data_IF_295315560377
#
_entry.id   IF_295315560377
#
_cell.length_a   1.000
_cell.length_b   1.000
_cell.length_c   1.000
_cell.angle_alpha   90.00
_cell.angle_beta   90.00
_cell.angle_gamma   90.00
#
_symmetry.space_group_name_H-M   'P 1'
#
loop_
_entity.id
_entity.type
_entity.pdbx_description
1 polymer ?
#
# COMPACT_ATOMS: atom_id res chain seq x y z
N UNK A 1 7.43 12.39 -18.14
CA UNK A 1 6.25 12.64 -17.26
C UNK A 1 7.18 12.54 -15.50
N UNK A 2 6.93 13.95 -15.35
CA UNK A 2 6.99 14.66 -13.97
C UNK A 2 6.61 13.37 -12.54
N UNK A 3 7.29 13.68 -11.64
CA UNK A 3 6.11 12.79 -10.30
C UNK A 3 5.19 13.27 -9.69
N UNK A 4 4.79 14.25 -10.35
CA UNK A 4 3.71 15.00 -10.28
C UNK A 4 2.55 14.62 -10.75
N UNK A 5 2.79 14.49 -12.50
CA UNK A 5 1.59 13.79 -12.77
C UNK A 5 1.47 12.64 -12.51
N UNK A 6 2.23 11.25 -12.49
CA UNK A 6 2.26 10.47 -12.21
C UNK A 6 1.27 10.62 -10.62
N UNK A 7 1.39 11.22 -9.67
CA UNK A 7 0.68 11.35 -9.04
C UNK A 7 -0.82 11.68 -9.10
N UNK A 8 -0.93 12.64 -9.99
CA UNK A 8 -2.76 12.63 -10.79
C UNK A 8 -3.19 11.62 -11.68
N UNK A 9 -2.55 10.89 -11.97
CA UNK A 9 -2.71 9.40 -12.88
C UNK A 9 -3.26 8.53 -11.83
N UNK A 10 -3.02 7.99 -10.45
CA UNK A 10 -3.07 7.66 -9.41
C UNK A 10 -4.42 8.04 -8.83
N UNK A 11 -4.33 9.38 -8.54
CA UNK A 11 -5.28 10.05 -8.02
C UNK A 11 -7.12 9.36 -8.99
N UNK A 12 -6.77 10.15 -9.88
CA UNK A 12 -7.52 10.15 -11.18
C UNK A 12 -7.78 8.30 -11.45
N UNK A 13 -7.01 7.17 -11.03
CA UNK A 13 -7.22 6.34 -11.23
C UNK A 13 -8.22 5.46 -9.87
N UNK A 14 -8.14 6.08 -9.20
CA UNK A 14 -8.87 5.64 -8.05
C UNK A 14 -10.59 6.13 -7.52
N UNK A 15 -10.40 7.69 -8.44
CA UNK A 15 -11.80 8.31 -8.51
C UNK A 15 -12.22 7.55 -9.61
N UNK A 16 -12.15 7.29 -10.31
CA UNK A 16 -12.29 6.45 -11.81
C UNK A 16 -12.93 5.15 -11.17
N UNK A 17 -12.62 4.77 -10.54
CA UNK A 17 -12.84 3.65 -9.67
C UNK A 17 -12.62 1.95 -10.99
N UNK A 18 -11.83 2.44 -11.93
CA UNK A 18 -11.28 1.19 -12.92
C UNK A 18 -10.43 -0.30 -12.05
N UNK A 19 -10.91 -1.18 -12.78
CA UNK A 19 -10.23 -2.45 -12.32
C UNK A 19 -8.50 -2.58 -12.83
N UNK A 20 -8.58 -2.51 -13.58
CA UNK A 20 -7.08 -2.48 -13.62
C UNK A 20 -6.86 -1.26 -14.34
N UNK A 21 -5.21 -0.99 -13.67
CA UNK A 21 -4.59 0.02 -14.25
C UNK A 21 -3.80 -0.51 -15.45
N UNK A 22 -3.30 -1.29 -15.95
CA UNK A 22 -3.17 -0.72 -17.39
C UNK A 22 -4.03 -1.16 -18.80
N UNK A 23 -5.20 -1.15 -18.30
CA UNK A 23 -6.59 -0.68 -19.21
C UNK A 23 -6.69 0.68 -19.03
N UNK A 24 -6.63 1.30 -17.71
CA UNK A 24 -7.04 2.87 -17.26
C UNK A 24 -5.70 3.57 -18.21
N UNK A 25 -4.42 3.18 -18.03
CA UNK A 25 -3.27 3.97 -18.43
C UNK A 25 -3.38 3.74 -19.91
N UNK A 26 -3.26 2.76 -20.58
CA UNK A 26 -3.15 2.31 -22.05
C UNK A 26 -4.38 2.93 -23.08
N UNK A 27 -5.98 2.43 -21.80
CA UNK A 27 -7.00 2.38 -22.87
C UNK A 27 -7.61 3.67 -22.62
N UNK A 28 -7.50 4.87 -21.32
CA UNK A 28 -8.29 5.99 -21.04
C UNK A 28 -6.75 6.91 -21.23
N UNK A 29 -6.08 7.23 -20.36
CA UNK A 29 -4.87 7.70 -20.50
C UNK A 29 -4.36 8.21 -21.76
N UNK A 30 -3.95 6.90 -22.45
CA UNK A 30 -2.94 7.34 -23.74
C UNK A 30 -3.54 7.29 -25.18
N UNK A 31 -4.99 7.33 -25.31
CA UNK A 31 -5.80 7.87 -25.71
C UNK A 31 -6.72 8.86 -25.25
N UNK A 32 -7.16 9.45 -24.94
CA UNK A 32 -8.57 10.60 -24.27
C UNK A 32 -7.06 11.49 -23.54
N UNK A 33 -6.01 11.61 -22.87
CA UNK A 33 -5.70 13.05 -22.21
C UNK A 33 -4.28 12.77 -22.83
N UNK A 34 -4.23 12.97 -24.34
CA UNK A 34 -3.24 13.05 -25.28
C UNK A 34 -2.54 13.97 -24.87
N UNK A 35 -3.14 15.66 -24.80
CA UNK A 35 -2.52 17.03 -24.98
C UNK A 35 -2.39 17.00 -23.46
N UNK A 36 -3.02 16.33 -22.41
CA UNK A 36 -2.53 16.89 -21.03
C UNK A 36 -1.03 16.17 -20.53
N UNK A 37 -0.54 14.88 -21.24
CA UNK A 37 0.66 14.38 -20.98
C UNK A 37 1.49 14.01 -22.22
N UNK A 38 2.26 14.94 -22.96
CA UNK A 38 2.86 14.90 -23.99
C UNK A 38 4.03 13.81 -24.01
N UNK A 39 4.80 13.59 -22.81
CA UNK A 39 5.59 12.86 -22.47
C UNK A 39 5.53 11.21 -21.68
N UNK A 40 4.71 10.77 -22.44
CA UNK A 40 4.10 9.27 -21.54
C UNK A 40 5.35 8.10 -21.50
N UNK A 41 5.25 7.50 -20.26
CA UNK A 41 6.16 6.49 -20.30
C UNK A 41 5.93 5.24 -20.91
N UNK A 42 6.41 3.87 -21.08
CA UNK A 42 6.01 2.83 -21.25
C UNK A 42 5.57 2.37 -19.92
N UNK A 43 4.61 1.42 -19.83
CA UNK A 43 3.75 1.06 -19.05
C UNK A 43 4.65 0.33 -17.85
N UNK A 44 5.59 -0.17 -18.22
CA UNK A 44 7.01 -0.84 -17.19
C UNK A 44 7.73 0.25 -16.41
N UNK A 45 8.15 1.57 -17.01
CA UNK A 45 9.14 2.53 -16.46
C UNK A 45 7.63 3.18 -15.31
N UNK A 46 6.31 3.14 -16.02
CA UNK A 46 5.10 3.54 -14.82
C UNK A 46 5.06 2.89 -13.58
N UNK A 47 4.72 1.92 -13.83
CA UNK A 47 5.00 1.09 -12.25
C UNK A 47 5.91 0.82 -11.59
N UNK A 48 6.99 1.22 -12.19
CA UNK A 48 8.40 0.92 -11.47
C UNK A 48 8.59 2.34 -10.66
N UNK A 49 8.00 3.38 -11.30
CA UNK A 49 8.02 4.76 -11.09
C UNK A 49 6.52 5.07 -10.06
N UNK A 50 5.74 4.65 -9.95
CA UNK A 50 4.84 4.15 -8.71
C UNK A 50 4.77 3.86 -7.90
N UNK A 51 5.75 2.68 -7.48
CA UNK A 51 5.87 2.36 -6.76
C UNK A 51 6.70 3.36 -5.54
N UNK A 52 7.46 4.57 -5.71
CA UNK A 52 8.07 5.44 -5.41
C UNK A 52 7.52 6.21 -5.27
N UNK A 53 6.34 6.81 -6.22
CA UNK A 53 5.86 7.99 -6.08
C UNK A 53 4.82 8.12 -4.78
N UNK A 54 3.51 7.19 -4.80
CA UNK A 54 2.81 6.11 -4.13
C UNK A 54 3.23 6.35 -2.86
N UNK A 55 4.86 6.35 -1.85
CA UNK A 55 5.13 6.60 -0.98
C UNK A 55 5.02 8.16 -0.55
N UNK A 56 5.40 8.73 -1.74
CA UNK A 56 5.09 10.12 -1.73
C UNK A 56 4.21 10.56 -1.72
N UNK A 57 3.10 10.01 -2.42
CA UNK A 57 1.44 10.54 -2.15
C UNK A 57 0.94 10.38 -0.71
N UNK A 58 1.13 9.21 -0.42
CA UNK A 58 0.91 8.77 1.19
C UNK A 58 1.05 9.59 1.87
N UNK A 59 2.41 10.03 1.74
CA UNK A 59 2.87 11.08 2.80
C UNK A 59 2.74 12.80 2.46
N UNK A 60 1.97 13.16 1.25
CA UNK A 60 1.50 14.35 1.07
C UNK A 60 0.28 14.19 1.30
N UNK A 61 -0.55 12.96 1.46
CA UNK A 61 -2.08 13.28 1.67
C UNK A 61 -1.88 12.93 3.28
N UNK A 62 -1.13 12.54 4.19
CA UNK A 62 -0.90 12.38 5.50
C UNK A 62 -0.68 13.99 6.17
N UNK A 63 0.25 14.60 5.17
CA UNK A 63 0.91 15.92 5.98
C UNK A 63 -0.09 17.37 5.44
N UNK A 64 -0.39 16.96 4.10
CA UNK A 64 -0.76 18.14 3.54
C UNK A 64 -2.45 17.95 3.61
N UNK A 65 -3.42 17.31 2.72
CA UNK A 65 -4.81 16.78 2.78
C UNK A 65 -5.75 16.34 3.70
N UNK A 66 -4.53 15.30 5.05
CA UNK A 66 -5.16 14.95 6.18
C UNK A 66 -4.59 16.10 7.46
N UNK A 67 -5.57 17.44 7.75
CA UNK A 67 -5.19 18.25 8.64
C UNK A 67 -5.16 17.47 10.29
N UNK A 68 -5.51 18.72 11.13
CA UNK A 68 -5.02 18.23 12.91
C UNK A 68 -6.23 17.26 12.93
N UNK A 69 -5.58 15.97 13.90
CA UNK A 69 -5.78 14.64 14.26
C UNK A 69 -7.18 15.16 15.34
N UNK A 70 -8.47 15.53 15.40
CA UNK A 70 -9.56 15.21 16.77
C UNK A 70 -10.34 13.88 17.12
N UNK A 71 -9.55 13.02 17.41
CA UNK A 71 -10.13 12.50 18.26
C UNK A 71 -10.40 11.01 18.53
N UNK A 72 -10.50 9.97 17.18
CA UNK A 72 -10.81 8.28 17.26
C UNK A 72 -9.32 8.13 16.13
N UNK A 73 -8.88 7.20 17.40
CA UNK A 73 -7.70 5.99 16.98
C UNK A 73 -8.73 4.70 16.69
N UNK A 74 -8.66 4.00 15.32
CA UNK A 74 -8.77 2.53 15.47
C UNK A 74 -7.57 1.87 15.67
N UNK A 75 -7.26 0.97 16.24
CA UNK A 75 -6.50 0.43 16.54
C UNK A 75 -6.89 -1.43 15.88
N UNK A 76 -6.72 -2.15 14.58
CA UNK A 76 -7.35 -3.38 13.65
C UNK A 76 -6.22 -3.41 13.79
N UNK A 77 -5.89 -5.05 14.79
CA UNK A 77 -4.90 -5.79 14.89
C UNK A 77 -4.89 -7.03 13.55
N UNK A 78 -4.79 -6.46 12.76
CA UNK A 78 -4.47 -7.85 11.49
C UNK A 78 -3.66 -9.22 11.37
N UNK A 79 -3.83 -10.08 11.33
CA UNK A 79 -2.42 -11.25 11.64
C UNK A 79 -1.99 -11.35 10.08
N UNK A 80 -1.10 -11.14 10.20
CA UNK A 80 -0.33 -11.16 8.83
C UNK A 80 0.43 -12.49 8.50
N UNK A 81 0.01 -13.44 8.13
CA UNK A 81 0.57 -15.00 7.98
C UNK A 81 1.26 -15.16 6.90
N UNK A 82 2.83 -15.13 7.03
CA UNK A 82 3.47 -15.34 6.40
C UNK A 82 3.60 -17.10 5.51
N UNK A 83 3.74 -17.84 6.45
CA UNK A 83 3.34 -19.01 5.99
C UNK A 83 2.39 -19.65 7.15
N UNK A 84 1.92 -21.42 6.89
CA UNK A 84 1.84 -22.30 7.78
C UNK A 84 2.83 -22.89 8.81
N UNK A 85 2.15 -22.85 9.87
CA UNK A 85 3.11 -22.90 11.27
C UNK A 85 4.20 -24.87 10.67
N UNK A 86 3.82 -25.76 9.90
CA UNK A 86 4.11 -26.56 9.27
C UNK A 86 5.43 -26.41 7.97
N UNK A 87 5.10 -25.37 7.75
CA UNK A 87 6.08 -24.71 6.80
C UNK A 87 6.95 -23.48 7.23
N UNK A 88 7.11 -23.54 8.41
CA UNK A 88 7.82 -22.37 9.01
C UNK A 88 9.48 -22.39 8.96
N UNK A 89 9.92 -24.05 8.96
CA UNK A 89 11.41 -24.48 8.93
C UNK A 89 11.84 -24.76 7.52
N UNK A 90 11.03 -24.73 6.80
CA UNK A 90 11.35 -24.73 5.12
C UNK A 90 11.60 -22.76 4.45
N UNK A 91 10.80 -21.87 5.70
CA UNK A 91 10.84 -20.47 5.41
C UNK A 91 11.91 -19.81 5.51
N UNK A 92 12.56 -19.10 4.61
CA UNK A 92 13.87 -18.35 4.46
C UNK A 92 13.54 -16.93 4.48
N UNK A 93 12.58 -16.45 3.68
CA UNK A 93 12.53 -14.93 3.58
C UNK A 93 12.35 -13.94 4.44
N UNK A 94 11.61 -14.34 5.17
CA UNK A 94 11.30 -13.59 6.97
C UNK A 94 11.73 -14.67 8.41
N UNK A 95 13.10 -15.32 8.26
CA UNK A 95 13.72 -15.78 9.17
C UNK A 95 14.55 -15.21 10.10
N UNK A 96 13.87 -14.63 11.61
CA UNK A 96 14.30 -14.15 12.61
C UNK A 96 13.94 -12.43 12.38
N UNK A 97 12.56 -12.81 11.35
CA UNK A 97 11.55 -11.37 11.89
C UNK A 97 10.44 -11.64 11.71
N UNK A 98 9.86 -12.87 11.58
CA UNK A 98 8.26 -13.05 12.16
C UNK A 98 8.48 -14.62 13.04
N UNK A 99 7.43 -14.24 13.43
CA UNK A 99 7.20 -15.09 14.96
C UNK A 99 5.79 -15.69 14.52
N UNK A 100 6.08 -16.95 15.69
CA UNK A 100 4.86 -17.81 15.89
C UNK A 100 3.25 -16.88 16.71
N UNK A 101 2.24 -17.15 15.82
CA UNK A 101 1.83 -16.28 16.88
C UNK A 101 0.07 -17.18 16.55
N UNK A 102 -0.68 -17.63 17.60
CA UNK A 102 -1.45 -18.39 18.10
C UNK A 102 -3.17 -17.18 17.58
N UNK A 103 -3.69 -17.14 16.60
CA UNK A 103 -5.29 -16.58 16.75
C UNK A 103 -5.94 -17.47 17.36
N UNK A 104 -7.18 -16.97 17.60
CA UNK A 104 -8.63 -18.06 18.14
C UNK A 104 -8.86 -19.36 17.89
N UNK A 105 -8.49 -19.58 16.45
CA UNK A 105 -8.75 -20.72 15.82
C UNK A 105 -7.54 -21.61 14.87
N UNK A 106 -6.29 -20.85 14.85
CA UNK A 106 -5.37 -20.78 14.41
C UNK A 106 -4.08 -20.83 14.81
N UNK A 107 -2.69 -22.05 14.73
CA UNK A 107 -1.14 -20.90 14.59
C UNK A 107 -0.91 -20.71 13.19
N UNK A 108 0.13 -19.78 13.65
CA UNK A 108 0.27 -19.18 12.25
C UNK A 108 2.06 -18.42 12.23
N UNK A 109 2.94 -18.47 11.46
CA UNK A 109 3.93 -18.01 11.42
C UNK A 109 3.85 -16.97 10.56
N UNK A 110 4.53 -15.75 11.21
CA UNK A 110 3.80 -14.44 10.59
C UNK A 110 4.09 -12.90 11.36
N UNK A 111 3.53 -12.13 11.12
CA UNK A 111 3.31 -10.59 11.67
C UNK A 111 2.76 -10.61 12.33
N UNK A 112 2.10 -9.54 13.07
CA UNK A 112 0.71 -9.13 13.87
C UNK A 112 1.07 -7.18 13.52
N UNK A 113 -0.09 -6.89 12.53
CA UNK A 113 0.04 -5.48 12.12
C UNK A 113 -1.11 -4.93 12.78
N UNK A 114 -0.44 -4.14 13.90
CA UNK A 114 -1.40 -3.17 14.49
C UNK A 114 -1.03 -1.64 13.43
N UNK A 115 -2.71 -1.82 13.08
CA UNK A 115 -2.95 -0.62 12.17
C UNK A 115 -3.78 0.59 12.65
N UNK A 116 -2.82 1.68 13.44
CA UNK A 116 -3.24 2.74 13.74
C UNK A 116 -3.95 3.93 12.78
N UNK A 117 -5.12 3.92 12.88
CA UNK A 117 -5.97 4.62 11.94
C UNK A 117 -6.34 5.74 12.84
N UNK A 118 -5.56 6.99 12.94
CA UNK A 118 -5.79 8.29 13.82
C UNK A 118 -6.79 8.89 12.60
N UNK A 119 -7.31 9.58 12.59
CA UNK A 119 -8.73 10.63 11.43
C UNK A 119 -7.37 11.33 11.15
N UNK A 120 -6.89 11.59 9.97
CA UNK A 120 -5.98 11.81 9.06
C UNK A 120 -4.18 11.51 8.97
N UNK A 121 -4.27 10.20 9.87
CA UNK A 121 -2.83 9.97 9.71
C UNK A 121 -2.84 8.09 9.90
N UNK A 122 -2.15 7.45 9.12
CA UNK A 122 -2.08 5.85 8.79
C UNK A 122 -0.32 5.31 9.51
N UNK A 123 -0.36 5.63 11.06
CA UNK A 123 0.35 4.60 11.75
C UNK A 123 0.19 3.18 11.30
N UNK A 124 1.43 2.54 10.93
CA UNK A 124 1.59 1.03 10.45
C UNK A 124 3.24 0.42 11.40
N UNK A 125 2.35 -0.38 12.77
CA UNK A 125 3.47 -0.97 13.84
C UNK A 125 3.26 -2.64 13.31
N UNK A 126 4.38 -2.96 12.76
CA UNK A 126 4.42 -4.37 12.70
C UNK A 126 5.08 -4.58 13.86
N UNK A 127 4.60 -5.65 15.06
CA UNK A 127 5.39 -6.29 15.65
C UNK A 127 5.29 -7.93 15.52
N UNK A 128 6.47 -8.22 15.76
CA UNK A 128 6.82 -9.36 15.26
C UNK A 128 6.71 -10.44 17.04
N UNK A 129 6.10 -9.74 18.30
CA UNK A 129 5.51 -10.24 19.01
C UNK A 129 4.54 -10.61 19.28
N UNK A 130 4.13 -12.24 19.89
CA UNK A 130 3.31 -12.73 19.33
C UNK A 130 2.75 -13.38 20.77
N UNK A 131 2.21 -12.84 22.42
CA UNK A 131 1.94 -12.90 23.19
C UNK A 131 1.05 -14.47 22.89
#
# INVERSE_FOLDING_TARGET
MSDSEIMTILVLFHTHRFRDLKSFYLGYICQHMRGDFPHRLSYNRFVERQAQVALHLLLFLQTCALGKCSGISIIDSTPLASCHIKRERQHKTMRGWAAKGKCTMVWSYGFKLNLVIITGAISVRTSSRCS
#
